data_IF_871188287755
#
_entry.id   IF_871188287755
#
_cell.length_a   1.000
_cell.length_b   1.000
_cell.length_c   1.000
_cell.angle_alpha   90.00
_cell.angle_beta   90.00
_cell.angle_gamma   90.00
#
_symmetry.space_group_name_H-M   'P 1'
#
loop_
_entity.id
_entity.type
_entity.pdbx_description
1 polymer ?
#
# COMPACT_ATOMS: atom_id res chain seq x y z
N UNK A 1 -29.01 -9.60 -48.18
CA UNK A 1 -28.32 -10.94 -48.03
C UNK A 1 -28.59 -11.41 -46.81
N UNK A 2 -29.22 -12.31 -46.56
CA UNK A 2 -29.36 -13.22 -45.18
C UNK A 2 -28.37 -14.26 -45.32
N UNK A 3 -28.55 -14.63 -43.72
CA UNK A 3 -28.17 -16.01 -42.95
C UNK A 3 -26.41 -16.04 -42.62
N UNK A 4 -26.31 -16.27 -41.23
CA UNK A 4 -25.77 -17.15 -40.57
C UNK A 4 -25.20 -18.26 -40.67
N UNK A 5 -24.16 -18.66 -40.08
CA UNK A 5 -23.60 -19.82 -39.26
C UNK A 5 -22.53 -19.88 -38.29
N UNK A 6 -22.91 -20.58 -37.07
CA UNK A 6 -21.86 -20.18 -35.94
C UNK A 6 -20.91 -21.53 -36.09
N UNK A 7 -19.81 -21.61 -35.21
CA UNK A 7 -18.82 -21.95 -35.16
C UNK A 7 -18.94 -23.57 -34.38
N UNK A 8 -17.98 -24.80 -34.51
CA UNK A 8 -17.21 -24.85 -33.60
C UNK A 8 -15.60 -25.45 -33.67
N UNK A 9 -15.43 -25.28 -32.67
CA UNK A 9 -13.41 -25.40 -31.58
C UNK A 9 -13.15 -26.27 -32.20
N UNK A 10 -11.64 -26.53 -31.98
CA UNK A 10 -10.73 -27.39 -31.03
C UNK A 10 -9.40 -27.06 -31.89
N UNK A 11 -8.45 -26.63 -30.79
CA UNK A 11 -7.30 -27.03 -30.68
C UNK A 11 -6.22 -27.40 -31.87
N UNK A 12 -4.57 -26.90 -31.32
CA UNK A 12 -4.13 -26.97 -30.66
C UNK A 12 -2.25 -25.94 -30.93
N UNK A 13 -2.10 -25.37 -30.13
CA UNK A 13 -0.13 -25.13 -29.94
C UNK A 13 -0.13 -24.43 -31.19
N UNK A 14 0.78 -22.83 -31.07
CA UNK A 14 2.01 -22.81 -29.69
C UNK A 14 1.77 -21.52 -29.42
N UNK A 15 2.56 -21.18 -28.04
CA UNK A 15 1.99 -20.02 -26.80
C UNK A 15 3.62 -19.43 -27.58
N UNK A 16 3.49 -18.13 -27.98
CA UNK A 16 4.48 -17.18 -28.11
C UNK A 16 4.76 -16.56 -26.54
N UNK A 17 5.70 -16.52 -25.91
CA UNK A 17 5.96 -16.10 -24.77
C UNK A 17 5.61 -14.68 -24.38
N UNK A 18 5.00 -14.19 -23.64
CA UNK A 18 4.25 -12.98 -23.41
C UNK A 18 5.76 -12.12 -22.41
N UNK A 19 5.99 -11.48 -23.31
CA UNK A 19 6.58 -10.17 -22.75
C UNK A 19 5.69 -9.55 -22.03
N UNK A 20 5.71 -9.34 -21.05
CA UNK A 20 5.18 -7.87 -19.95
C UNK A 20 5.57 -6.86 -20.74
N UNK A 21 4.55 -5.79 -21.54
CA UNK A 21 4.98 -4.62 -21.17
C UNK A 21 5.32 -3.46 -20.02
N UNK A 22 6.29 -2.75 -20.10
CA UNK A 22 6.41 -1.88 -18.67
C UNK A 22 5.19 -1.04 -17.59
N UNK A 23 4.43 -1.43 -18.58
CA UNK A 23 2.89 -0.16 -18.20
C UNK A 23 1.92 -0.61 -17.30
N UNK A 24 1.81 -1.87 -17.18
CA UNK A 24 1.40 -1.91 -16.38
C UNK A 24 1.77 -3.17 -15.06
N UNK A 25 1.62 -2.03 -13.77
CA UNK A 25 1.45 -2.74 -12.75
C UNK A 25 0.63 -4.02 -12.20
N UNK A 26 1.49 -5.13 -12.19
CA UNK A 26 0.71 -6.19 -11.85
C UNK A 26 0.51 -6.42 -10.57
N UNK A 27 0.13 -5.54 -9.62
CA UNK A 27 0.27 -5.08 -7.95
C UNK A 27 -1.15 -4.28 -8.03
N UNK A 28 -1.71 -3.50 -9.26
CA UNK A 28 -2.87 -3.02 -9.08
C UNK A 28 -4.02 -4.22 -9.20
N UNK A 29 -3.62 -5.40 -9.50
CA UNK A 29 -4.61 -6.32 -9.52
C UNK A 29 -4.75 -7.09 -8.66
N UNK A 30 -3.03 -6.85 -7.73
CA UNK A 30 -3.70 -7.94 -6.47
C UNK A 30 -4.20 -6.88 -5.70
N UNK A 31 -4.12 -5.87 -5.60
CA UNK A 31 -5.18 -5.08 -4.34
C UNK A 31 -6.55 -5.71 -4.81
N UNK A 32 -7.07 -6.00 -5.82
CA UNK A 32 -8.15 -6.44 -6.27
C UNK A 32 -8.82 -7.20 -5.73
N UNK A 33 -7.67 -8.22 -5.12
CA UNK A 33 -7.80 -9.75 -4.63
C UNK A 33 -8.08 -9.99 -3.23
N UNK A 34 -6.93 -9.02 -2.23
CA UNK A 34 -7.00 -8.67 -0.78
C UNK A 34 -7.45 -7.52 -0.09
N UNK A 35 -7.72 -6.70 -1.17
CA UNK A 35 -9.35 -5.58 -0.05
C UNK A 35 -10.32 -5.64 -0.39
N UNK A 36 -11.06 -6.48 -0.53
CA UNK A 36 -12.42 -7.25 -1.17
C UNK A 36 -13.24 -7.48 0.42
N UNK A 37 -12.42 -7.23 1.64
CA UNK A 37 -13.22 -6.86 2.89
C UNK A 37 -13.72 -5.58 2.50
N UNK A 38 -14.93 -5.20 2.81
CA UNK A 38 -15.82 -3.54 2.95
C UNK A 38 -15.34 -3.17 4.33
N UNK A 39 -15.10 -1.52 4.00
CA UNK A 39 -14.76 -0.71 5.29
C UNK A 39 -15.63 -1.62 6.40
N UNK A 40 -16.69 -1.74 6.73
CA UNK A 40 -17.67 -2.41 7.56
C UNK A 40 -16.47 -3.57 8.07
N UNK A 41 -16.07 -4.40 7.28
CA UNK A 41 -15.45 -5.94 8.05
C UNK A 41 -14.38 -5.65 8.58
N UNK A 42 -13.66 -4.32 8.46
CA UNK A 42 -12.20 -4.06 9.40
C UNK A 42 -12.74 -3.76 10.71
N UNK A 43 -14.00 -3.18 11.00
CA UNK A 43 -14.14 -3.33 12.68
C UNK A 43 -15.07 -4.30 13.00
N UNK A 44 -15.00 -5.19 11.91
CA UNK A 44 -15.52 -6.45 12.29
C UNK A 44 -14.62 -7.80 12.67
N UNK A 45 -13.19 -7.23 12.43
CA UNK A 45 -12.10 -8.26 13.20
C UNK A 45 -12.03 -8.21 14.58
N UNK A 46 -13.04 -9.40 14.84
CA UNK A 46 -13.29 -10.07 15.85
C UNK A 46 -11.80 -10.74 16.05
N UNK A 47 -11.18 -11.06 17.47
CA UNK A 47 -9.79 -11.90 17.93
C UNK A 47 -10.59 -12.94 16.50
N UNK A 48 -9.53 -13.59 16.40
CA UNK A 48 -10.26 -15.29 15.84
C UNK A 48 -11.01 -15.86 16.99
N UNK A 49 -11.98 -15.78 16.44
CA UNK A 49 -12.85 -16.71 16.96
C UNK A 49 -12.41 -18.73 16.36
N UNK A 50 -11.65 -18.85 16.99
CA UNK A 50 -10.83 -20.14 16.95
C UNK A 50 -11.73 -21.00 16.87
N UNK A 51 -11.64 -21.97 16.07
CA UNK A 51 -13.07 -23.39 15.22
C UNK A 51 -12.82 -23.98 16.92
N UNK A 52 -14.30 -23.64 17.74
CA UNK A 52 -14.10 -24.56 18.59
C UNK A 52 -14.51 -26.17 18.07
N UNK A 53 -13.23 -26.54 18.23
CA UNK A 53 -13.02 -27.75 17.65
C UNK A 53 -11.75 -28.57 17.50
N UNK A 54 -10.71 -28.15 18.57
CA UNK A 54 -9.82 -28.33 19.33
C UNK A 54 -8.98 -27.96 20.52
N UNK A 55 -9.18 -27.95 21.25
CA UNK A 55 -8.84 -27.83 22.87
C UNK A 55 -7.23 -27.72 22.55
N UNK A 56 -6.86 -26.83 22.10
CA UNK A 56 -5.37 -26.68 21.97
C UNK A 56 -4.98 -25.28 22.88
N UNK A 57 -5.13 -25.09 24.04
CA UNK A 57 -3.96 -24.38 24.64
C UNK A 57 -2.57 -24.55 24.35
N UNK A 58 -2.03 -24.38 22.91
CA UNK A 58 -0.38 -24.36 22.72
C UNK A 58 0.11 -23.00 22.91
N UNK A 59 1.21 -23.18 23.11
CA UNK A 59 1.85 -21.53 23.37
C UNK A 59 1.66 -20.86 22.09
N UNK A 60 1.05 -19.41 21.98
CA UNK A 60 1.11 -18.62 20.97
C UNK A 60 3.16 -18.78 20.08
N UNK A 61 2.89 -19.81 18.83
CA UNK A 61 3.93 -19.90 18.28
C UNK A 61 4.76 -18.57 17.68
N UNK A 62 6.35 -18.61 18.55
CA UNK A 62 7.00 -17.41 17.85
C UNK A 62 6.98 -16.78 16.38
N UNK A 63 6.80 -17.55 15.39
CA UNK A 63 7.26 -17.26 14.10
C UNK A 63 5.36 -16.26 14.26
N UNK A 64 4.59 -16.53 14.37
CA UNK A 64 3.72 -15.55 14.50
C UNK A 64 3.46 -14.27 15.20
N UNK A 65 3.81 -14.48 16.37
CA UNK A 65 4.21 -13.00 17.06
C UNK A 65 5.03 -12.49 16.12
N UNK A 66 6.07 -13.05 15.67
CA UNK A 66 7.39 -11.87 14.73
C UNK A 66 6.62 -11.21 13.60
N UNK A 67 5.71 -11.89 13.23
CA UNK A 67 4.71 -11.44 11.84
C UNK A 67 3.73 -10.45 12.39
N UNK A 68 2.91 -10.70 13.54
CA UNK A 68 1.97 -9.87 14.10
C UNK A 68 2.82 -8.20 14.39
N UNK A 69 4.10 -8.93 15.14
CA UNK A 69 5.04 -7.63 15.29
C UNK A 69 5.27 -6.34 14.61
N UNK A 70 5.51 -7.32 13.25
CA UNK A 70 6.35 -6.36 12.22
C UNK A 70 4.87 -5.89 11.30
N UNK A 71 3.62 -5.88 11.33
CA UNK A 71 3.24 -5.69 10.72
C UNK A 71 2.19 -5.24 11.74
N UNK A 72 2.41 -4.81 12.89
CA UNK A 72 1.70 -3.16 13.43
C UNK A 72 2.77 -2.29 13.60
N UNK A 73 4.39 -2.60 13.49
CA UNK A 73 5.04 -1.64 12.99
C UNK A 73 4.69 -0.70 11.65
N UNK A 74 4.35 -1.30 10.51
CA UNK A 74 3.85 -1.31 9.46
C UNK A 74 2.61 -0.41 9.66
N UNK A 75 1.66 -1.08 9.86
CA UNK A 75 0.03 -0.19 10.15
C UNK A 75 -0.03 1.25 10.91
N UNK A 76 1.16 0.58 11.95
CA UNK A 76 0.81 2.03 13.39
C UNK A 76 2.77 3.37 12.43
N UNK A 77 3.67 2.94 13.11
CA UNK A 77 4.42 3.53 12.91
C UNK A 77 5.27 4.47 11.58
N UNK A 78 5.24 2.91 10.55
CA UNK A 78 5.48 3.54 9.28
C UNK A 78 4.43 4.27 8.61
N UNK A 79 2.82 4.32 9.15
CA UNK A 79 1.59 5.05 9.11
C UNK A 79 1.79 6.10 9.04
N UNK A 80 2.44 6.55 10.71
CA UNK A 80 2.32 7.88 11.00
C UNK A 80 3.41 8.83 10.25
N UNK A 81 4.85 7.95 9.72
CA UNK A 81 5.78 8.53 9.41
C UNK A 81 5.42 8.83 7.77
N UNK A 82 4.48 8.52 7.12
CA UNK A 82 4.18 8.33 5.92
C UNK A 82 2.76 9.90 5.75
N UNK A 83 2.04 9.45 6.62
CA UNK A 83 1.38 11.15 7.47
C UNK A 83 2.17 12.34 7.63
N UNK A 84 3.13 12.10 8.10
CA UNK A 84 4.25 13.07 8.30
C UNK A 84 4.65 13.82 6.95
N UNK A 85 4.81 12.24 5.97
CA UNK A 85 5.52 13.15 5.03
C UNK A 85 4.28 14.11 4.00
N UNK A 86 3.26 13.24 3.91
CA UNK A 86 2.03 14.08 3.65
C UNK A 86 1.83 15.67 3.97
N UNK A 87 2.07 15.77 4.99
CA UNK A 87 1.88 17.14 5.71
C UNK A 87 2.84 17.72 5.61
N UNK A 88 4.07 17.86 5.88
CA UNK A 88 4.88 18.10 5.04
C UNK A 88 5.11 18.73 3.67
N UNK A 89 5.11 17.86 3.01
CA UNK A 89 4.82 18.31 1.31
C UNK A 89 4.29 18.66 0.46
N UNK A 90 3.06 19.35 1.17
CA UNK A 90 2.29 20.02 0.66
C UNK A 90 2.12 21.00 -0.73
N UNK A 91 1.87 21.07 -2.25
CA UNK A 91 2.34 21.40 -3.36
C UNK A 91 1.48 23.18 -2.82
N UNK A 92 2.55 23.83 -3.47
CA UNK A 92 2.37 25.47 -3.27
C UNK A 92 0.97 25.18 -4.97
N UNK A 93 0.25 26.08 -4.69
CA UNK A 93 -0.17 27.16 -3.71
C UNK A 93 -1.14 26.99 -2.48
N UNK A 94 -1.19 25.65 -2.33
CA UNK A 94 -2.26 24.88 -1.32
C UNK A 94 -1.78 25.42 0.01
N UNK A 95 -2.62 25.39 1.25
CA UNK A 95 -2.02 25.83 2.52
C UNK A 95 -2.31 24.48 3.20
N UNK A 96 -2.72 23.50 2.66
CA UNK A 96 -3.11 22.51 3.62
C UNK A 96 -3.51 21.53 2.50
N UNK A 97 -3.10 19.80 2.89
CA UNK A 97 -3.02 18.75 2.16
C UNK A 97 -4.85 18.72 1.55
N UNK A 98 -5.73 18.99 2.04
CA UNK A 98 -6.94 19.02 2.13
C UNK A 98 -7.65 19.60 0.88
N UNK A 99 -6.78 20.51 0.13
CA UNK A 99 -6.95 21.45 -1.04
C UNK A 99 -5.99 20.88 -2.10
N UNK A 100 -5.24 20.50 -1.47
CA UNK A 100 -4.38 19.94 -2.87
C UNK A 100 -5.10 18.74 -3.46
N UNK A 101 -5.45 17.98 -2.43
CA UNK A 101 -6.18 16.52 -2.99
C UNK A 101 -7.43 16.74 -3.56
N UNK A 102 -8.22 17.80 -3.18
CA UNK A 102 -9.63 18.57 -3.74
C UNK A 102 -9.14 19.02 -5.28
N UNK A 103 -8.09 19.36 -5.25
CA UNK A 103 -7.58 19.96 -6.72
C UNK A 103 -7.07 18.76 -7.84
N UNK A 104 -6.63 17.20 -7.07
CA UNK A 104 -6.51 16.59 -8.15
C UNK A 104 -7.89 15.38 -8.23
N UNK A 105 -8.79 16.16 -7.76
CA UNK A 105 -9.82 14.97 -7.90
C UNK A 105 -10.17 13.99 -8.61
N UNK A 106 -10.25 15.06 -9.63
CA UNK A 106 -10.08 14.54 -12.02
C UNK A 106 -9.42 13.80 -11.68
N UNK A 107 -8.75 13.74 -10.93
CA UNK A 107 -6.84 13.03 -11.75
C UNK A 107 -7.25 11.95 -10.98
N UNK A 108 -7.18 11.79 -9.52
CA UNK A 108 -7.65 10.85 -8.46
C UNK A 108 -8.73 9.60 -8.90
N UNK A 109 -10.05 10.31 -9.59
CA UNK A 109 -10.88 9.46 -9.74
C UNK A 109 -11.57 9.32 -11.35
N UNK A 110 -10.08 9.82 -11.77
CA UNK A 110 -10.69 9.42 -13.46
C UNK A 110 -10.43 7.79 -13.96
N UNK A 111 -11.69 7.32 -14.63
CA UNK A 111 -10.97 6.27 -15.42
C UNK A 111 -10.65 6.66 -16.62
N UNK A 112 -9.26 5.95 -17.36
CA UNK A 112 -8.54 6.29 -18.71
C UNK A 112 -8.58 4.97 -19.29
N UNK A 113 -8.90 5.39 -20.57
CA UNK A 113 -8.65 4.18 -21.73
C UNK A 113 -7.46 4.29 -22.16
N UNK A 114 -6.54 2.78 -22.05
CA UNK A 114 -5.02 2.30 -22.44
C UNK A 114 -5.67 2.83 -24.19
N UNK A 115 -4.36 3.09 -24.93
CA UNK A 115 -3.92 2.76 -26.27
C UNK A 115 -4.64 2.41 -26.81
N UNK A 116 -4.96 1.30 -25.96
CA UNK A 116 -5.57 -0.63 -26.59
C UNK A 116 -6.95 -0.55 -26.84
N UNK A 117 -7.54 0.78 -25.99
CA UNK A 117 -9.29 0.71 -25.58
C UNK A 117 -9.16 -0.06 -23.64
N UNK A 118 -8.73 -0.38 -23.57
CA UNK A 118 -8.90 -1.13 -22.12
C UNK A 118 -8.85 -0.32 -20.79
N UNK A 119 -9.91 -0.76 -20.20
CA UNK A 119 -9.89 0.70 -18.75
C UNK A 119 -8.70 0.59 -18.00
N UNK A 120 -8.01 1.51 -17.15
CA UNK A 120 -7.15 1.87 -16.41
C UNK A 120 -8.48 1.72 -15.43
N UNK A 121 -8.36 1.46 -14.03
CA UNK A 121 -8.90 1.70 -13.06
C UNK A 121 -8.84 3.07 -12.62
N UNK A 122 -9.51 3.77 -11.77
CA UNK A 122 -9.16 5.03 -11.32
C UNK A 122 -8.11 4.41 -10.02
N UNK A 123 -7.12 5.62 -9.90
CA UNK A 123 -6.44 5.57 -9.48
C UNK A 123 -6.51 5.41 -7.23
N UNK A 124 -8.21 6.13 -7.10
CA UNK A 124 -8.58 5.74 -5.99
C UNK A 124 -9.25 4.92 -6.21
N UNK A 125 -9.65 3.63 -5.12
CA UNK A 125 -10.76 2.83 -5.33
C UNK A 125 -11.83 3.64 -4.84
N UNK A 126 -13.21 3.03 -4.86
CA UNK A 126 -14.50 3.61 -4.41
C UNK A 126 -14.55 3.76 -3.07
N UNK A 127 -13.96 3.06 -2.14
CA UNK A 127 -13.72 3.22 -0.86
C UNK A 127 -12.72 4.37 -0.38
N UNK A 128 -12.02 4.67 -0.88
CA UNK A 128 -10.99 5.20 -0.79
C UNK A 128 -11.80 6.74 -1.02
N UNK A 129 -12.11 6.97 -1.81
CA UNK A 129 -12.68 7.87 -2.83
C UNK A 129 -13.90 8.26 -1.53
N UNK A 130 -14.48 7.43 -0.85
CA UNK A 130 -15.72 8.05 -0.02
C UNK A 130 -14.64 8.94 1.68
N UNK A 131 -13.72 8.07 1.78
CA UNK A 131 -12.79 8.44 2.74
C UNK A 131 -12.43 10.27 2.42
N UNK A 132 -11.76 10.29 1.01
CA UNK A 132 -11.11 11.54 0.73
C UNK A 132 -11.96 12.56 -0.13
N UNK A 133 -13.28 11.85 -0.48
CA UNK A 133 -14.01 13.29 -0.79
C UNK A 133 -14.97 13.35 -0.19
N UNK A 134 -15.75 13.87 0.34
CA UNK A 134 -17.17 14.15 1.46
C UNK A 134 -18.16 13.75 0.17
N UNK A 135 -19.14 13.30 0.83
CA UNK A 135 -20.40 13.43 -0.12
C UNK A 135 -20.23 14.72 -0.38
N UNK A 136 -21.63 14.92 -1.83
CA UNK A 136 -21.80 15.90 -2.16
C UNK A 136 -22.09 17.58 -1.13
N UNK A 137 -22.86 16.90 -0.32
CA UNK A 137 -23.16 17.93 1.30
C UNK A 137 -22.20 18.16 2.02
N UNK A 138 -21.13 17.73 2.33
CA UNK A 138 -19.66 18.10 2.55
C UNK A 138 -19.48 17.49 3.71
N UNK A 139 -20.49 16.61 3.92
CA UNK A 139 -20.54 16.67 5.66
C UNK A 139 -19.56 16.10 6.59
N UNK A 140 -18.92 15.48 5.42
CA UNK A 140 -17.36 14.08 6.58
C UNK A 140 -16.32 14.36 5.84
N UNK A 141 -15.24 14.68 5.66
CA UNK A 141 -14.13 15.04 5.69
C UNK A 141 -13.32 13.80 6.79
N UNK A 142 -12.58 12.99 6.46
CA UNK A 142 -12.09 12.00 7.20
C UNK A 142 -10.86 12.58 7.70
N UNK A 143 -10.61 12.58 8.70
CA UNK A 143 -9.12 13.43 9.46
C UNK A 143 -7.92 12.53 8.74
N UNK A 144 -6.76 13.36 8.26
CA UNK A 144 -5.25 12.19 7.55
C UNK A 144 -5.32 11.42 8.71
N UNK A 145 -5.59 10.95 9.99
CA UNK A 145 -5.06 10.53 10.81
C UNK A 145 -5.81 8.95 10.81
N UNK A 146 -6.99 9.07 10.15
CA UNK A 146 -8.13 7.89 9.48
C UNK A 146 -7.52 7.16 8.35
N UNK A 147 -6.49 8.00 7.94
CA UNK A 147 -5.91 7.77 6.44
C UNK A 147 -4.88 6.30 6.51
N UNK A 148 -5.01 5.12 6.26
CA UNK A 148 -4.52 4.07 5.88
C UNK A 148 -3.16 3.69 5.13
N UNK A 149 -1.99 3.45 5.15
CA UNK A 149 -0.72 3.46 4.89
C UNK A 149 -1.39 3.41 3.48
N UNK A 150 -2.20 2.46 2.79
CA UNK A 150 -2.03 2.70 0.85
C UNK A 150 -2.54 3.90 0.28
N UNK A 151 -3.94 4.61 1.14
CA UNK A 151 -4.16 5.70 1.13
C UNK A 151 -3.02 6.56 0.96
N UNK A 152 -2.09 6.86 2.28
CA UNK A 152 -1.32 7.91 2.04
C UNK A 152 -0.28 7.96 0.71
N UNK A 153 0.01 6.37 0.72
CA UNK A 153 0.93 6.13 -0.20
C UNK A 153 0.33 6.62 -1.55
N UNK A 154 -0.56 6.23 -1.81
CA UNK A 154 -1.50 6.97 -3.18
C UNK A 154 -1.44 8.38 -3.33
N UNK A 155 -1.61 8.82 -2.38
CA UNK A 155 -1.35 11.08 -1.86
C UNK A 155 -0.54 11.46 -1.86
N UNK A 156 0.87 10.60 -1.43
CA UNK A 156 2.45 11.25 -1.82
C UNK A 156 2.30 11.14 -2.82
N UNK A 157 2.38 9.83 -3.35
CA UNK A 157 2.63 9.93 -4.97
C UNK A 157 2.00 10.58 -5.85
N UNK A 158 0.73 11.21 -5.62
CA UNK A 158 -0.04 11.68 -6.61
C UNK A 158 -0.42 13.19 -6.41
N UNK A 159 -0.29 13.62 -4.91
CA UNK A 159 -0.51 14.45 -5.06
C UNK A 159 0.23 15.53 -4.05
N UNK A 160 1.82 14.95 -2.88
CA UNK A 160 2.28 15.46 -2.64
C UNK A 160 3.83 16.52 -3.52
N UNK A 161 4.52 16.73 -2.84
CA UNK A 161 5.80 17.45 -4.00
C UNK A 161 7.08 16.40 -3.88
N UNK A 162 6.62 15.60 -3.19
CA UNK A 162 7.86 14.32 -3.26
C UNK A 162 7.87 13.91 -4.25
N UNK A 163 9.55 13.80 -4.77
CA UNK A 163 9.84 13.29 -6.02
C UNK A 163 10.02 11.69 -6.28
N UNK A 164 9.68 11.18 -7.42
CA UNK A 164 10.00 9.87 -7.20
C UNK A 164 11.43 9.63 -6.81
N UNK A 165 11.30 8.17 -6.20
CA UNK A 165 12.83 7.23 -6.45
C UNK A 165 13.82 7.33 -7.80
N UNK A 166 15.01 7.13 -7.47
CA UNK A 166 15.60 6.64 -8.83
C UNK A 166 14.98 5.70 -10.21
N UNK A 167 14.11 4.75 -9.40
CA UNK A 167 13.74 4.06 -10.28
C UNK A 167 11.94 4.43 -10.21
N UNK A 168 11.47 5.45 -10.49
CA UNK A 168 9.85 5.94 -10.64
C UNK A 168 9.17 4.98 -9.67
N UNK A 169 7.94 5.71 -9.18
CA UNK A 169 6.97 5.17 -8.20
C UNK A 169 6.60 3.47 -9.03
N UNK A 170 6.55 3.06 -8.38
CA UNK A 170 6.05 1.52 -8.03
C UNK A 170 6.79 0.14 -8.58
N UNK A 171 8.27 0.95 -9.21
CA UNK A 171 9.00 -0.10 -9.34
C UNK A 171 9.40 -0.44 -8.19
N UNK A 172 9.84 -1.67 -8.50
CA UNK A 172 11.05 -2.79 -7.31
C UNK A 172 12.04 -2.30 -7.65
N UNK A 173 12.92 -1.59 -6.73
CA UNK A 173 14.23 -1.27 -7.03
C UNK A 173 15.42 -2.75 -6.98
N UNK A 174 15.56 -3.10 -8.56
CA UNK A 174 16.28 -4.43 -8.69
C UNK A 174 17.56 -4.18 -8.40
N UNK A 175 18.04 -4.63 -7.21
CA UNK A 175 19.28 -4.61 -6.80
C UNK A 175 20.32 -3.54 -6.74
N UNK A 176 19.93 -2.45 -6.95
CA UNK A 176 20.62 -1.17 -6.28
C UNK A 176 19.52 -0.43 -5.06
N UNK A 177 18.47 -0.87 -4.24
CA UNK A 177 17.88 0.17 -3.84
C UNK A 177 18.69 0.72 -2.36
N UNK A 178 19.47 0.18 -1.86
CA UNK A 178 20.38 0.27 -0.99
C UNK A 178 20.68 2.62 -0.74
N UNK A 179 21.24 2.35 -2.05
CA UNK A 179 21.86 3.82 -2.05
C UNK A 179 21.19 4.98 -2.17
N UNK A 180 19.58 5.02 -2.38
CA UNK A 180 18.49 5.62 -2.78
C UNK A 180 18.16 6.07 -1.03
N UNK A 181 18.41 6.96 -0.63
CA UNK A 181 17.98 7.42 0.35
C UNK A 181 16.68 8.52 0.28
N UNK A 182 16.56 9.24 -0.73
CA UNK A 182 15.64 10.13 -1.06
C UNK A 182 14.07 9.65 -0.43
N UNK A 183 13.36 10.96 -0.12
CA UNK A 183 11.98 10.22 0.60
C UNK A 183 11.01 9.41 0.03
N UNK A 184 11.39 9.51 -1.94
CA UNK A 184 10.39 8.78 -2.81
C UNK A 184 10.92 6.91 -2.44
N UNK A 185 12.32 6.81 -2.03
CA UNK A 185 12.74 5.55 -1.95
C UNK A 185 12.18 5.21 -1.11
N UNK A 186 12.26 5.88 0.61
CA UNK A 186 11.91 5.24 1.47
C UNK A 186 10.34 4.85 1.50
N UNK A 187 9.35 5.96 1.29
CA UNK A 187 8.29 5.56 0.88
C UNK A 187 7.91 4.22 0.29
N UNK A 188 8.87 3.91 -0.84
CA UNK A 188 8.64 2.90 -1.92
C UNK A 188 8.87 1.43 -0.68
N UNK A 189 10.21 1.79 -0.19
CA UNK A 189 10.33 0.84 0.66
C UNK A 189 9.51 0.34 1.53
N UNK A 190 8.60 0.99 2.35
CA UNK A 190 7.87 0.69 3.13
C UNK A 190 6.37 0.00 2.59
N UNK A 191 6.21 1.06 1.10
CA UNK A 191 4.91 0.16 0.24
C UNK A 191 5.50 -1.47 0.06
N UNK A 192 6.58 -1.34 -0.37
CA UNK A 192 6.91 -2.93 -0.60
C UNK A 192 7.07 -3.82 0.70
N UNK A 193 7.51 -3.83 1.97
CA UNK A 193 7.79 -4.11 2.37
C UNK A 193 6.17 -4.80 3.37
N UNK A 194 5.13 -3.85 3.29
CA UNK A 194 3.22 -4.16 3.43
C UNK A 194 3.14 -4.96 2.78
N UNK A 195 3.46 -4.65 1.60
CA UNK A 195 2.59 -5.78 0.57
C UNK A 195 3.16 -7.23 0.89
N UNK A 196 4.21 -7.68 0.80
CA UNK A 196 4.93 -8.68 1.34
C UNK A 196 4.63 -9.39 2.12
N UNK A 197 4.61 -8.64 3.51
CA UNK A 197 4.22 -9.04 4.85
C UNK A 197 2.49 -9.21 4.94
N UNK A 198 1.68 -7.84 4.32
CA UNK A 198 0.45 -8.25 4.19
C UNK A 198 -0.28 -9.53 3.14
N UNK A 199 0.63 -10.01 2.57
CA UNK A 199 0.29 -10.83 1.84
C UNK A 199 0.75 -12.25 1.94
N UNK A 200 1.53 -12.80 3.14
CA UNK A 200 1.85 -13.87 3.69
C UNK A 200 0.41 -14.49 4.28
N UNK A 201 0.63 -15.78 3.44
CA UNK A 201 -0.38 -16.70 3.56
C UNK A 201 -0.89 -17.67 5.13
N UNK A 202 0.08 -17.48 5.61
CA UNK A 202 0.10 -18.44 6.88
C UNK A 202 0.67 -17.55 8.04
N UNK A 203 0.44 -16.15 7.93
CA UNK A 203 1.26 -14.89 9.11
C UNK A 203 2.29 -16.10 10.08
N UNK A 204 3.45 -16.71 9.44
CA UNK A 204 4.78 -17.14 9.97
C UNK A 204 5.70 -16.35 9.49
N UNK A 205 6.95 -15.84 10.91
CA UNK A 205 7.92 -15.15 10.60
C UNK A 205 8.63 -16.16 10.78
N UNK A 206 10.07 -16.77 10.30
CA UNK A 206 11.44 -17.07 11.30
C UNK A 206 11.87 -15.92 12.08
N UNK A 207 12.54 -15.60 12.86
CA UNK A 207 13.39 -15.02 13.75
C UNK A 207 14.43 -14.24 12.58
N UNK A 208 15.11 -14.91 11.98
CA UNK A 208 16.10 -14.43 10.86
C UNK A 208 15.64 -13.26 9.66
N UNK A 209 14.03 -13.98 9.59
CA UNK A 209 13.53 -13.22 8.53
C UNK A 209 12.72 -11.50 9.38
N UNK A 210 12.22 -11.77 10.32
CA UNK A 210 11.70 -10.72 11.37
C UNK A 210 12.81 -9.66 11.67
N UNK A 211 14.62 -10.04 12.26
CA UNK A 211 15.12 -9.19 12.16
C UNK A 211 15.85 -8.41 11.09
N UNK A 212 15.27 -9.12 9.50
CA UNK A 212 16.30 -8.40 8.25
C UNK A 212 15.01 -7.54 7.98
N UNK A 213 13.54 -7.67 8.23
CA UNK A 213 12.66 -6.61 7.84
C UNK A 213 12.78 -5.50 8.35
N UNK A 214 12.81 -5.92 10.12
CA UNK A 214 13.01 -5.31 11.14
C UNK A 214 14.31 -4.13 10.68
N UNK A 215 14.89 -4.41 10.80
CA UNK A 215 16.73 -3.41 10.00
C UNK A 215 16.24 -2.87 8.53
N UNK A 216 15.47 -3.26 7.97
CA UNK A 216 14.97 -2.48 6.51
C UNK A 216 13.67 -1.36 6.84
N UNK A 217 13.11 -1.73 8.15
CA UNK A 217 12.01 -0.83 8.66
C UNK A 217 12.84 0.36 9.39
N UNK A 218 13.73 -0.04 10.08
CA UNK A 218 14.34 1.26 11.03
C UNK A 218 15.19 2.08 9.91
N UNK A 219 15.72 1.36 8.88
CA UNK A 219 16.54 2.57 7.89
C UNK A 219 15.54 2.82 7.10
N UNK A 220 15.10 2.76 6.65
CA UNK A 220 13.66 3.44 6.10
C UNK A 220 12.82 4.66 6.56
N UNK A 221 12.75 4.13 7.94
CA UNK A 221 12.57 5.44 8.54
C UNK A 221 13.57 6.47 9.30
N UNK A 222 14.91 5.78 9.25
CA UNK A 222 15.98 7.04 9.88
C UNK A 222 16.50 7.87 8.21
N UNK A 223 16.08 7.32 6.84
CA UNK A 223 15.99 8.10 6.13
C UNK A 223 14.82 9.18 5.99
N UNK A 224 13.72 8.72 6.76
CA UNK A 224 12.37 9.60 6.58
C UNK A 224 12.83 10.96 7.60
N UNK A 225 13.40 10.23 8.67
CA UNK A 225 13.19 10.93 9.87
C UNK A 225 14.44 12.24 9.79
N UNK A 226 15.80 11.89 9.10
CA UNK A 226 16.94 12.81 8.66
C UNK A 226 16.15 13.65 7.69
N UNK A 227 15.48 13.37 6.64
CA UNK A 227 14.84 14.03 5.90
C UNK A 227 13.93 15.47 6.09
N UNK A 228 13.18 14.96 7.22
CA UNK A 228 12.19 15.73 8.10
C UNK A 228 12.54 16.62 8.97
N UNK A 229 13.94 16.02 9.45
CA UNK A 229 14.44 16.51 10.83
C UNK A 229 13.89 16.28 12.11
N UNK A 230 13.28 15.23 12.03
CA UNK A 230 12.49 14.37 13.50
C UNK A 230 13.84 13.18 14.02
N UNK A 231 13.20 12.71 15.28
CA UNK A 231 14.05 11.41 15.41
C UNK A 231 13.35 10.83 16.61
N UNK A 232 11.52 10.80 15.84
CA UNK A 232 10.47 9.96 16.66
C UNK A 232 9.97 8.38 16.19
N UNK A 233 10.25 8.16 15.09
CA UNK A 233 9.56 7.09 14.37
C UNK A 233 10.88 5.90 14.89
N UNK A 234 11.68 6.15 14.87
CA UNK A 234 12.99 4.91 15.34
C UNK A 234 12.86 4.74 16.99
N UNK A 235 12.80 5.60 17.67
CA UNK A 235 12.70 5.79 19.05
C UNK A 235 11.06 4.54 19.52
N UNK A 236 9.84 5.28 18.52
CA UNK A 236 8.49 4.17 18.11
C UNK A 236 9.12 2.93 18.38
N UNK A 237 9.45 2.78 17.20
CA UNK A 237 9.99 1.30 17.22
C UNK A 237 10.62 0.46 17.55
N UNK A 238 11.95 1.01 18.13
CA UNK A 238 12.63 0.60 19.48
C UNK A 238 12.12 0.17 20.81
N UNK A 239 11.29 0.98 21.00
CA UNK A 239 9.91 0.77 22.18
C UNK A 239 9.23 -0.81 21.65
N UNK A 240 8.48 -0.75 20.82
CA UNK A 240 8.05 -1.67 20.18
C UNK A 240 8.79 -3.08 19.85
N UNK A 241 10.25 -3.26 19.88
CA UNK A 241 10.85 -4.49 20.01
C UNK A 241 11.09 -4.76 20.97
N UNK A 242 10.99 -3.97 21.94
CA UNK A 242 11.30 -4.11 23.80
C UNK A 242 9.43 -4.85 24.22
N UNK A 243 8.75 -4.81 23.94
CA UNK A 243 7.61 -5.10 24.11
C UNK A 243 6.81 -6.93 23.31
#
# INVERSE_FOLDING_TARGET
VENYFLTPCMLRHESPKAVISPEEDPFLIISYLGHNLPYQLQADFQPWHADEGHDSDGPIMPEHMNHARLYVALVTICTNALREILLTHVPKPHTNIYQAIRAKKADLTKKTQTTRGQWQNAILLPDQCQVVFPDPCGRYVASVDQFDISLLYILIRHVSTVSASLMDWGMYPIEKPFRDRCLGASVERIRMYRNQIGHSMDGKMSQQNFDNYWNKIDSALDDIEQALGRQEFRAQLEKQRRQ
#
